data_IF_487306870217
#
_entry.id   IF_487306870217
#
_cell.length_a   1.000
_cell.length_b   1.000
_cell.length_c   1.000
_cell.angle_alpha   90.00
_cell.angle_beta   90.00
_cell.angle_gamma   90.00
#
_symmetry.space_group_name_H-M   'P 1'
#
loop_
_entity.id
_entity.type
_entity.pdbx_description
1 polymer ?
#
# COMPACT_ATOMS: atom_id res chain seq x y z
N UNK A 1 -64.73 3.06 -22.05
CA UNK A 1 -64.09 2.24 -20.90
C UNK A 1 -63.11 2.56 -21.16
N UNK A 2 -62.26 3.39 -20.39
CA UNK A 2 -60.82 3.78 -20.52
C UNK A 2 -60.02 3.54 -18.90
N UNK A 3 -59.34 2.14 -18.60
CA UNK A 3 -58.88 1.83 -17.87
C UNK A 3 -57.51 2.97 -17.64
N UNK A 4 -57.17 3.74 -16.96
CA UNK A 4 -56.02 4.36 -15.90
C UNK A 4 -54.96 3.77 -16.06
N UNK A 5 -53.84 3.10 -15.97
CA UNK A 5 -53.35 2.26 -15.34
C UNK A 5 -52.27 3.40 -14.60
N UNK A 6 -52.45 3.26 -13.47
CA UNK A 6 -51.43 4.60 -12.30
C UNK A 6 -49.88 3.68 -12.45
N UNK A 7 -49.13 4.52 -12.84
CA UNK A 7 -47.73 4.53 -13.07
C UNK A 7 -46.97 4.45 -11.23
N UNK A 8 -46.71 3.73 -10.67
CA UNK A 8 -46.24 4.03 -9.21
C UNK A 8 -45.06 4.21 -9.47
N UNK A 9 -44.19 5.86 -9.94
CA UNK A 9 -42.94 6.05 -9.37
C UNK A 9 -42.66 5.77 -7.77
N UNK A 10 -42.14 4.70 -7.95
CA UNK A 10 -40.84 4.73 -6.57
C UNK A 10 -40.04 5.45 -6.57
N UNK A 11 -39.63 6.49 -5.91
CA UNK A 11 -38.80 7.34 -5.70
C UNK A 11 -37.54 6.85 -4.50
N UNK A 12 -37.14 6.08 -4.82
CA UNK A 12 -35.52 5.75 -3.99
C UNK A 12 -35.06 7.05 -3.41
N UNK A 13 -35.43 7.33 -2.08
CA UNK A 13 -34.16 8.25 -1.34
C UNK A 13 -33.90 8.08 -1.26
N UNK A 14 -32.42 8.21 -1.89
CA UNK A 14 -30.93 8.59 -1.30
C UNK A 14 -31.25 9.70 -0.37
N UNK A 15 -31.25 8.74 1.03
CA UNK A 15 -30.89 9.70 1.86
C UNK A 15 -29.38 10.11 2.04
N UNK A 16 -28.87 10.85 1.52
CA UNK A 16 -27.51 11.66 2.20
C UNK A 16 -27.48 11.92 4.13
N UNK A 17 -26.94 10.84 4.44
CA UNK A 17 -26.54 10.81 6.06
C UNK A 17 -25.97 11.56 6.08
N UNK A 18 -25.98 13.15 6.21
CA UNK A 18 -25.15 14.18 6.88
C UNK A 18 -24.42 13.68 7.94
N UNK A 19 -22.62 13.33 7.58
CA UNK A 19 -21.72 12.68 8.34
C UNK A 19 -21.66 14.72 8.99
N UNK A 20 -22.25 14.81 9.77
CA UNK A 20 -22.11 15.97 10.93
C UNK A 20 -21.46 15.76 12.32
N UNK A 21 -20.59 14.20 12.28
CA UNK A 21 -20.72 13.58 13.60
C UNK A 21 -19.22 14.67 14.18
N UNK A 22 -19.67 15.77 15.31
CA UNK A 22 -18.68 16.44 15.83
C UNK A 22 -17.70 14.87 16.25
N UNK A 23 -16.64 15.06 15.30
CA UNK A 23 -15.42 14.14 15.39
C UNK A 23 -14.72 14.53 16.82
N UNK A 24 -14.99 14.28 17.89
CA UNK A 24 -13.67 14.13 19.54
C UNK A 24 -12.67 13.58 18.67
N UNK A 25 -11.75 14.69 19.33
CA UNK A 25 -9.84 14.87 18.90
C UNK A 25 -9.65 13.35 19.29
N UNK A 26 -9.18 12.19 19.14
CA UNK A 26 -8.47 11.15 19.25
C UNK A 26 -7.68 11.22 19.46
N UNK A 27 -6.48 11.25 20.77
CA UNK A 27 -5.05 11.10 20.10
C UNK A 27 -4.46 9.87 20.64
N UNK A 28 -5.06 8.55 20.91
CA UNK A 28 -4.61 7.41 20.62
C UNK A 28 -4.96 6.80 18.86
N UNK A 29 -3.81 5.62 18.59
CA UNK A 29 -4.72 5.54 17.46
C UNK A 29 -6.24 4.34 16.91
N UNK A 30 -6.61 4.74 16.06
CA UNK A 30 -8.43 4.27 15.78
C UNK A 30 -7.71 2.61 15.74
N UNK A 31 -8.94 1.96 16.51
CA UNK A 31 -8.99 0.51 16.48
C UNK A 31 -9.16 0.05 15.15
N UNK A 32 -8.16 -0.73 14.25
CA UNK A 32 -8.67 -1.38 12.89
C UNK A 32 -9.43 -2.42 12.81
N UNK A 33 -9.58 -2.86 14.22
CA UNK A 33 -10.76 -4.20 14.07
C UNK A 33 -12.08 -4.06 14.52
N UNK A 34 -12.56 -2.02 14.32
CA UNK A 34 -13.71 -1.66 15.04
C UNK A 34 -14.02 -1.59 13.79
N UNK A 35 -15.20 -1.69 13.31
CA UNK A 35 -16.14 -1.33 12.38
C UNK A 35 -16.53 0.25 12.47
N UNK A 36 -16.92 0.90 11.35
CA UNK A 36 -17.00 2.19 11.30
C UNK A 36 -18.48 2.88 12.27
N UNK A 37 -19.75 1.72 12.62
CA UNK A 37 -20.26 1.66 13.03
C UNK A 37 -20.10 2.80 14.97
N UNK A 38 -19.12 1.85 15.07
CA UNK A 38 -18.37 2.39 16.30
C UNK A 38 -18.65 0.98 17.90
N UNK A 39 -19.27 -0.20 16.90
CA UNK A 39 -19.73 -1.18 17.90
C UNK A 39 -19.20 -2.24 17.75
N UNK A 40 -19.82 -2.79 16.58
CA UNK A 40 -18.99 -4.54 16.02
C UNK A 40 -17.77 -3.96 16.12
N UNK A 41 -17.34 -5.45 16.35
CA UNK A 41 -15.46 -5.55 16.45
C UNK A 41 -15.52 -6.60 15.55
N UNK A 42 -14.37 -6.94 14.63
CA UNK A 42 -13.78 -8.05 13.74
C UNK A 42 -13.56 -8.84 14.89
N UNK A 43 -13.88 -9.99 14.65
CA UNK A 43 -13.19 -11.17 15.57
C UNK A 43 -13.10 -12.60 14.34
N UNK A 44 -13.52 -12.41 13.24
CA UNK A 44 -13.67 -13.75 12.39
C UNK A 44 -12.60 -13.12 10.84
N UNK A 45 -11.65 -13.55 9.95
CA UNK A 45 -11.18 -13.36 9.44
C UNK A 45 -11.80 -12.87 7.75
N UNK A 46 -13.28 -13.47 8.22
CA UNK A 46 -14.31 -12.93 7.40
C UNK A 46 -14.81 -11.67 7.28
N UNK A 47 -15.32 -11.16 8.12
CA UNK A 47 -15.46 -9.87 8.55
C UNK A 47 -14.40 -9.19 8.36
N UNK A 48 -12.96 -8.93 8.61
CA UNK A 48 -11.86 -8.45 7.91
C UNK A 48 -12.52 -8.27 6.78
N UNK A 49 -12.17 -8.65 5.51
CA UNK A 49 -12.77 -8.39 4.72
C UNK A 49 -13.58 -6.95 3.96
N UNK A 50 -14.70 -6.82 5.02
CA UNK A 50 -15.64 -5.83 5.31
C UNK A 50 -14.88 -4.34 6.08
N UNK A 51 -14.46 -4.66 6.95
CA UNK A 51 -13.67 -3.90 7.45
C UNK A 51 -12.07 -3.13 6.72
N UNK A 52 -11.79 -4.02 6.35
CA UNK A 52 -10.84 -3.63 5.47
C UNK A 52 -11.10 -2.61 4.28
N UNK A 53 -12.28 -2.62 3.95
CA UNK A 53 -12.78 -2.06 2.86
C UNK A 53 -13.30 -0.98 3.28
N UNK A 54 -13.25 -0.35 4.79
CA UNK A 54 -14.64 0.23 5.28
C UNK A 54 -13.02 1.43 5.38
N UNK A 55 -11.77 0.56 5.45
CA UNK A 55 -10.82 1.71 6.00
C UNK A 55 -10.31 2.06 4.35
N UNK A 56 -10.02 1.13 3.10
CA UNK A 56 -9.62 1.66 2.33
C UNK A 56 -10.69 2.98 1.50
N UNK A 57 -12.27 3.09 1.76
CA UNK A 57 -12.75 4.22 1.84
C UNK A 57 -12.56 5.59 2.32
N UNK A 58 -12.08 5.54 3.56
CA UNK A 58 -11.15 6.55 3.83
C UNK A 58 -10.33 7.18 4.03
N UNK A 59 -9.42 6.15 3.70
CA UNK A 59 -7.83 6.16 3.32
C UNK A 59 -7.92 7.21 1.69
N UNK A 60 -9.04 6.05 0.71
CA UNK A 60 -9.20 7.34 -0.63
C UNK A 60 -10.13 8.67 -0.77
N UNK A 61 -10.90 8.50 0.71
CA UNK A 61 -11.81 9.81 1.08
C UNK A 61 -10.92 11.09 1.42
N UNK A 62 -10.06 10.98 2.32
CA UNK A 62 -9.56 11.80 3.00
C UNK A 62 -8.18 11.72 2.59
N UNK A 63 -7.51 10.82 1.90
CA UNK A 63 -5.57 11.12 2.11
C UNK A 63 -5.40 11.17 0.77
N UNK A 64 -5.99 9.96 -0.23
CA UNK A 64 -5.10 9.97 -1.65
C UNK A 64 -5.61 10.19 -3.01
N UNK A 65 -7.35 10.32 -2.56
CA UNK A 65 -8.51 9.95 -3.86
C UNK A 65 -8.44 8.84 -3.72
N UNK A 66 -9.15 8.68 -5.11
CA UNK A 66 -10.08 7.82 -5.68
C UNK A 66 -9.04 6.41 -6.60
N UNK A 67 -8.45 5.19 -6.06
CA UNK A 67 -7.84 4.47 -6.98
C UNK A 67 -9.59 3.96 -7.96
N UNK A 68 -9.59 3.83 -8.88
CA UNK A 68 -11.17 3.46 -9.97
C UNK A 68 -11.17 2.07 -10.45
N UNK A 69 -12.12 1.39 -10.26
CA UNK A 69 -12.32 -0.58 -10.69
C UNK A 69 -12.08 -0.24 -12.26
N UNK A 70 -11.43 -1.20 -12.66
CA UNK A 70 -11.24 -1.52 -14.15
C UNK A 70 -12.05 -3.02 -14.44
N UNK A 71 -12.50 -2.78 -15.42
CA UNK A 71 -13.36 -4.09 -16.23
C UNK A 71 -12.15 -4.88 -16.88
N UNK A 72 -12.50 -5.84 -16.66
CA UNK A 72 -11.29 -7.05 -17.50
C UNK A 72 -11.22 -6.70 -19.15
N UNK A 73 -12.46 -6.18 -19.89
CA UNK A 73 -12.07 -6.10 -21.16
C UNK A 73 -11.35 -4.61 -21.32
N UNK A 74 -11.41 -3.87 -20.83
CA UNK A 74 -10.87 -2.82 -20.85
C UNK A 74 -9.42 -2.26 -20.84
N UNK A 75 -8.83 -3.81 -20.44
CA UNK A 75 -7.24 -4.55 -20.37
C UNK A 75 -6.84 -5.46 -21.21
N UNK A 76 -5.90 -5.24 -22.33
CA UNK A 76 -5.11 -5.33 -23.39
C UNK A 76 -3.35 -6.24 -23.05
N UNK A 77 -3.32 -7.20 -22.66
CA UNK A 77 -2.05 -7.59 -22.21
C UNK A 77 -1.54 -8.43 -23.59
N UNK A 78 0.04 -8.21 -23.94
CA UNK A 78 0.74 -8.50 -24.97
C UNK A 78 1.91 -9.00 -24.35
N UNK A 79 2.98 -10.17 -24.67
CA UNK A 79 4.49 -10.31 -24.29
C UNK A 79 4.72 -9.38 -25.90
N UNK A 80 6.13 -8.94 -26.02
CA UNK A 80 6.83 -8.41 -26.76
C UNK A 80 8.36 -9.07 -25.93
N UNK A 81 8.74 -10.27 -26.61
CA UNK A 81 10.15 -10.65 -25.81
C UNK A 81 9.79 -11.11 -24.33
N UNK A 82 11.11 -10.63 -23.39
CA UNK A 82 10.42 -10.74 -22.03
C UNK A 82 9.94 -9.05 -21.40
N UNK A 83 9.17 -8.58 -22.54
CA UNK A 83 8.65 -6.86 -22.21
C UNK A 83 7.01 -7.20 -22.38
N UNK A 84 6.48 -7.25 -20.67
CA UNK A 84 5.01 -7.28 -20.85
C UNK A 84 4.36 -6.03 -20.83
N UNK A 85 3.53 -5.61 -21.81
CA UNK A 85 2.72 -4.65 -22.22
C UNK A 85 1.45 -4.66 -21.60
N UNK A 86 0.95 -4.12 -21.09
CA UNK A 86 -0.76 -3.53 -20.88
C UNK A 86 -1.39 -2.42 -21.39
N UNK A 87 -2.15 -2.24 -22.61
CA UNK A 87 -3.08 -1.22 -22.55
C UNK A 87 -4.51 -1.36 -22.06
N UNK A 88 -4.36 -0.06 -21.37
CA UNK A 88 -6.01 0.36 -20.56
C UNK A 88 -6.40 1.37 -21.26
N UNK A 89 -7.95 0.83 -21.50
CA UNK A 89 -8.91 1.94 -22.47
C UNK A 89 -10.32 1.92 -21.39
N UNK A 90 -10.46 3.34 -21.17
CA UNK A 90 -11.16 3.86 -20.18
C UNK A 90 -11.51 5.54 -21.14
N UNK A 91 -13.18 5.44 -20.99
CA UNK A 91 -13.71 6.62 -21.73
C UNK A 91 -13.45 6.89 -23.18
N UNK A 92 -12.56 6.12 -23.84
CA UNK A 92 -11.95 5.96 -25.68
C UNK A 92 -10.47 6.52 -25.34
N UNK A 93 -9.52 6.76 -24.43
CA UNK A 93 -8.46 6.83 -24.17
C UNK A 93 -7.79 5.67 -23.41
N UNK A 94 -6.18 5.39 -24.34
CA UNK A 94 -5.92 4.38 -23.71
C UNK A 94 -4.24 5.07 -23.19
N UNK A 95 -3.97 4.12 -22.03
CA UNK A 95 -2.74 4.52 -21.66
C UNK A 95 -1.86 2.40 -21.61
N UNK A 96 -0.46 2.94 -22.28
CA UNK A 96 0.21 1.93 -22.14
C UNK A 96 1.19 1.63 -21.17
N UNK A 97 0.79 0.76 -20.03
CA UNK A 97 2.55 0.24 -19.39
C UNK A 97 3.35 -1.04 -19.67
N UNK A 98 3.75 -0.71 -19.79
CA UNK A 98 5.40 -1.76 -19.93
C UNK A 98 6.15 -1.80 -19.00
N UNK A 99 6.28 -2.86 -18.91
CA UNK A 99 7.72 -3.61 -18.23
C UNK A 99 8.76 -4.83 -18.32
N UNK A 100 10.24 -4.76 -18.18
CA UNK A 100 11.02 -5.90 -18.76
C UNK A 100 10.69 -7.07 -17.45
N UNK A 101 10.40 -8.19 -17.76
CA UNK A 101 10.51 -9.66 -16.92
C UNK A 101 11.71 -9.50 -16.91
N UNK A 102 12.86 -9.92 -16.05
CA UNK A 102 14.19 -10.33 -15.49
C UNK A 102 13.93 -12.00 -15.15
N UNK A 103 14.16 -12.80 -15.53
CA UNK A 103 13.88 -14.33 -15.22
C UNK A 103 15.07 -14.53 -14.47
N UNK A 104 14.81 -15.87 -13.27
CA UNK A 104 15.95 -16.46 -12.65
C UNK A 104 16.64 -16.69 -13.59
N UNK A 105 18.02 -17.26 -13.67
CA UNK A 105 18.93 -18.48 -13.91
C UNK A 105 18.60 -20.08 -13.25
N UNK A 106 18.40 -20.28 -12.43
CA UNK A 106 17.75 -21.18 -11.21
C UNK A 106 16.18 -21.63 -11.17
N UNK A 107 16.14 -22.71 -11.23
CA UNK A 107 14.58 -22.93 -11.10
C UNK A 107 13.85 -23.27 -12.35
N UNK A 108 12.45 -23.40 -12.32
CA UNK A 108 12.14 -24.13 -13.30
C UNK A 108 10.69 -22.35 -13.45
N UNK A 109 9.72 -22.60 -14.83
CA UNK A 109 8.63 -22.01 -14.72
C UNK A 109 7.80 -22.39 -14.37
N UNK A 110 6.28 -21.93 -13.28
CA UNK A 110 6.06 -20.24 -13.29
C UNK A 110 7.14 -19.88 -12.09
N UNK A 111 7.69 -18.93 -12.07
CA UNK A 111 8.39 -18.56 -11.12
C UNK A 111 7.37 -17.36 -10.19
N UNK A 112 7.97 -17.08 -9.05
CA UNK A 112 7.75 -16.56 -8.27
C UNK A 112 7.81 -14.60 -8.79
N UNK A 113 6.99 -13.88 -8.15
CA UNK A 113 7.71 -12.56 -9.02
C UNK A 113 7.62 -11.06 -7.69
N UNK A 114 9.35 -10.51 -8.01
CA UNK A 114 9.24 -9.49 -7.19
C UNK A 114 8.93 -8.35 -8.18
N UNK A 115 8.05 -7.38 -7.50
CA UNK A 115 7.68 -5.55 -8.16
C UNK A 115 8.62 -5.05 -7.59
N UNK A 116 9.44 -4.40 -8.01
CA UNK A 116 9.80 -3.02 -7.83
C UNK A 116 8.80 -1.66 -7.93
N UNK A 117 8.93 -1.31 -7.05
CA UNK A 117 8.38 0.60 -7.30
C UNK A 117 9.55 0.96 -7.97
N UNK A 118 8.99 2.25 -9.13
CA UNK A 118 10.34 3.39 -9.23
C UNK A 118 11.35 1.80 -10.25
N UNK A 119 12.23 1.17 -8.95
CA UNK A 119 13.16 0.68 -9.24
C UNK A 119 12.87 -0.56 -8.24
N UNK A 120 13.77 -1.78 -7.96
CA UNK A 120 13.68 -2.70 -6.79
C UNK A 120 15.02 -2.40 -6.22
N UNK A 121 14.69 -1.73 -4.96
CA UNK A 121 15.97 -1.24 -4.17
C UNK A 121 16.17 -2.78 -3.81
N UNK A 122 15.76 -3.71 -3.18
CA UNK A 122 16.51 -5.22 -2.91
C UNK A 122 17.60 -5.31 -3.20
N UNK A 123 18.59 -5.74 -3.07
CA UNK A 123 20.37 -5.99 -3.38
C UNK A 123 19.96 -7.33 -4.32
N UNK A 124 20.60 -7.17 -5.35
CA UNK A 124 20.77 -8.44 -6.27
C UNK A 124 20.75 -9.78 -5.33
N UNK A 125 21.59 -9.93 -4.37
CA UNK A 125 22.23 -11.23 -3.64
C UNK A 125 21.20 -11.90 -3.07
N UNK A 126 20.07 -10.84 -3.15
CA UNK A 126 18.64 -12.03 -2.21
C UNK A 126 17.98 -12.46 -3.80
N UNK A 127 18.35 -12.56 -4.53
CA UNK A 127 17.29 -13.22 -6.10
C UNK A 127 18.33 -14.16 -6.91
N UNK A 128 19.64 -13.96 -6.44
CA UNK A 128 20.13 -14.55 -7.42
C UNK A 128 20.48 -16.23 -7.30
N UNK A 129 19.95 -16.94 -6.52
CA UNK A 129 20.09 -18.05 -6.09
C UNK A 129 18.75 -18.67 -6.14
N UNK A 130 17.96 -17.81 -6.25
CA UNK A 130 16.10 -18.33 -5.87
C UNK A 130 15.56 -17.74 -7.11
N UNK A 131 14.71 -18.99 -7.28
CA UNK A 131 13.71 -19.03 -8.62
C UNK A 131 12.54 -17.87 -8.75
N UNK A 132 12.69 -16.85 -8.71
CA UNK A 132 12.14 -15.34 -8.49
C UNK A 132 12.74 -14.61 -10.01
N UNK A 133 11.24 -14.37 -10.76
CA UNK A 133 11.27 -13.29 -11.76
C UNK A 133 11.95 -11.76 -10.63
N UNK A 134 12.38 -10.69 -11.38
CA UNK A 134 12.07 -9.37 -11.41
C UNK A 134 11.44 -8.52 -12.43
N UNK A 135 10.48 -7.73 -11.85
CA UNK A 135 9.91 -6.63 -12.85
C UNK A 135 10.29 -5.42 -12.27
N UNK A 136 10.10 -3.95 -12.62
CA UNK A 136 9.89 -2.82 -12.11
C UNK A 136 8.62 -1.62 -12.67
N UNK A 137 8.04 -1.93 -11.49
CA UNK A 137 7.10 -0.51 -11.79
C UNK A 137 7.20 0.78 -12.47
N UNK A 138 6.88 0.92 -13.46
CA UNK A 138 7.53 2.28 -13.62
C UNK A 138 6.37 3.41 -13.87
N UNK A 139 6.49 3.71 -12.43
CA UNK A 139 5.07 4.79 -11.91
C UNK A 139 5.09 6.21 -13.24
N UNK A 140 6.24 6.37 -13.31
CA UNK A 140 5.97 7.92 -14.64
C UNK A 140 5.07 7.44 -16.13
N UNK A 141 5.11 6.40 -16.41
CA UNK A 141 4.27 6.01 -17.23
C UNK A 141 2.44 6.19 -16.72
N UNK A 142 1.84 6.44 -15.47
CA UNK A 142 1.06 7.03 -14.91
C UNK A 142 1.22 8.15 -14.34
N UNK A 143 1.99 8.68 -13.75
CA UNK A 143 2.36 9.82 -13.13
C UNK A 143 3.32 10.20 -12.71
N UNK A 144 3.53 11.32 -13.75
CA UNK A 144 5.16 10.99 -13.34
C UNK A 144 5.87 12.37 -12.74
N UNK A 145 4.92 12.13 -11.90
CA UNK A 145 5.27 12.97 -10.89
C UNK A 145 6.47 12.96 -10.18
N UNK A 146 7.90 13.43 -9.76
CA UNK A 146 9.11 13.36 -8.96
C UNK A 146 9.85 14.67 -8.08
N UNK A 147 10.02 14.27 -6.89
CA UNK A 147 10.67 15.55 -6.40
C UNK A 147 11.33 15.84 -6.95
N UNK A 148 12.02 15.73 -7.93
CA UNK A 148 13.12 16.41 -8.45
C UNK A 148 12.97 16.10 -10.04
N UNK A 149 13.31 17.45 -11.15
CA UNK A 149 13.35 17.61 -11.95
C UNK A 149 11.93 17.71 -12.82
N UNK A 150 11.55 18.04 -13.92
CA UNK A 150 10.76 18.15 -15.03
C UNK A 150 9.40 17.42 -14.40
N UNK A 151 8.34 17.65 -14.20
CA UNK A 151 7.10 16.62 -14.51
C UNK A 151 5.41 17.45 -14.79
N UNK A 152 4.77 17.28 -14.95
CA UNK A 152 3.19 17.67 -14.94
C UNK A 152 3.07 18.11 -13.85
N UNK A 153 1.86 19.21 -13.93
CA UNK A 153 1.29 19.17 -12.77
C UNK A 153 0.40 18.36 -12.53
N UNK A 154 -0.59 18.65 -11.28
CA UNK A 154 -1.74 17.94 -10.75
C UNK A 154 -2.63 18.15 -11.77
N UNK A 155 -3.35 16.53 -12.29
CA UNK A 155 -4.74 16.69 -12.96
C UNK A 155 -4.06 17.07 -15.09
N UNK A 156 -2.83 16.82 -15.19
CA UNK A 156 -2.13 16.86 -16.49
C UNK A 156 -1.47 15.31 -16.57
N UNK A 157 -1.02 14.76 -15.97
CA UNK A 157 -0.30 13.19 -15.50
C UNK A 157 -1.58 12.04 -16.88
N UNK A 158 -0.63 11.27 -17.37
CA UNK A 158 -1.43 10.28 -18.04
C UNK A 158 -2.87 9.43 -17.03
N UNK A 159 -2.70 9.13 -15.86
CA UNK A 159 -3.90 9.03 -15.63
C UNK A 159 -4.95 9.91 -15.75
N UNK A 160 -5.06 11.11 -15.77
CA UNK A 160 -6.09 12.02 -15.83
C UNK A 160 -6.70 12.33 -17.02
N UNK A 161 -5.72 11.90 -18.23
CA UNK A 161 -6.58 11.64 -19.68
C UNK A 161 -7.40 10.57 -19.49
N UNK A 162 -7.42 9.35 -18.90
CA UNK A 162 -8.49 8.31 -18.62
C UNK A 162 -9.59 8.83 -17.53
N UNK A 163 -9.09 9.57 -16.52
CA UNK A 163 -10.01 9.66 -14.93
C UNK A 163 -10.16 10.95 -14.96
N UNK A 164 -10.49 12.00 -15.90
CA UNK A 164 -10.18 13.87 -15.50
C UNK A 164 -11.28 14.28 -14.71
N UNK A 165 -12.34 13.38 -14.15
CA UNK A 165 -12.65 13.75 -13.29
C UNK A 165 -12.32 13.45 -11.91
N UNK A 166 -11.07 12.66 -11.26
CA UNK A 166 -9.93 12.37 -10.29
C UNK A 166 -8.58 13.22 -10.51
N UNK A 167 -8.56 14.38 -10.75
CA UNK A 167 -7.76 15.23 -11.18
C UNK A 167 -6.56 15.57 -10.21
N UNK A 168 -7.99 15.91 -9.19
CA UNK A 168 -7.33 16.24 -7.97
C UNK A 168 -6.91 15.27 -6.62
N UNK A 169 -6.88 14.20 -7.58
CA UNK A 169 -6.16 12.47 -6.57
C UNK A 169 -4.52 13.02 -6.20
N UNK A 170 -4.50 12.24 -5.23
CA UNK A 170 -3.11 12.38 -4.90
C UNK A 170 -2.06 11.19 -5.52
N UNK A 171 -0.70 10.96 -5.67
CA UNK A 171 -0.02 9.73 -7.09
C UNK A 171 -0.32 8.66 -6.13
N UNK A 172 -0.37 8.78 -4.68
CA UNK A 172 -0.34 7.57 -4.78
C UNK A 172 -1.56 6.60 -4.72
N UNK A 173 -2.51 7.14 -5.19
CA UNK A 173 -4.05 6.46 -5.68
C UNK A 173 -3.58 5.85 -7.09
N UNK A 174 -3.17 6.71 -7.54
CA UNK A 174 -2.65 6.55 -9.32
C UNK A 174 -1.62 5.98 -9.53
N UNK A 175 -0.88 5.58 -8.69
CA UNK A 175 0.49 4.57 -8.81
C UNK A 175 0.01 3.31 -8.36
N UNK A 176 -0.94 3.10 -7.48
CA UNK A 176 -1.61 2.23 -7.31
C UNK A 176 -2.74 1.60 -8.19
N UNK A 177 -3.12 2.19 -8.53
CA UNK A 177 -3.94 1.62 -9.96
C UNK A 177 -3.21 1.64 -11.21
N UNK A 178 -2.08 2.03 -11.40
CA UNK A 178 -1.67 1.44 -12.48
C UNK A 178 -0.41 0.39 -12.00
N UNK A 179 -0.23 0.22 -10.74
CA UNK A 179 0.68 -0.75 -10.41
C UNK A 179 -0.37 -2.10 -10.59
N UNK A 180 -1.89 -2.36 -10.31
CA UNK A 180 -2.72 -2.77 -10.07
C UNK A 180 -3.09 -3.62 -11.43
N UNK A 181 -2.36 -2.82 -12.80
CA UNK A 181 -3.05 -2.88 -14.18
C UNK A 181 -1.57 -4.02 -14.48
N UNK A 182 -0.45 -4.18 -14.69
CA UNK A 182 0.36 -4.85 -14.64
C UNK A 182 0.11 -6.26 -14.37
N UNK A 183 -0.62 -6.50 -12.75
CA UNK A 183 -1.09 -7.72 -12.00
C UNK A 183 -1.93 -8.09 -13.57
N UNK A 184 -3.35 -7.59 -13.63
CA UNK A 184 -4.16 -7.76 -14.97
C UNK A 184 -3.68 -8.57 -15.87
N UNK A 185 -2.73 -7.92 -16.35
CA UNK A 185 -1.90 -7.79 -17.65
C UNK A 185 -1.21 -9.48 -17.26
N UNK A 186 -0.54 -9.66 -16.55
CA UNK A 186 -0.36 -10.72 -15.72
C UNK A 186 -1.21 -12.02 -15.79
N UNK A 187 -2.25 -11.97 -15.21
CA UNK A 187 -3.41 -12.51 -15.13
C UNK A 187 -3.75 -12.89 -16.70
N UNK A 188 -4.23 -12.12 -17.44
CA UNK A 188 -4.79 -12.46 -18.63
C UNK A 188 -4.07 -13.17 -19.63
N UNK A 189 -2.64 -12.76 -19.22
CA UNK A 189 -2.09 -13.64 -19.89
C UNK A 189 -1.48 -15.07 -19.91
N UNK A 190 -1.42 -15.49 -18.09
CA UNK A 190 -1.13 -16.61 -17.66
C UNK A 190 0.18 -17.08 -17.98
N UNK A 191 0.60 -18.06 -16.97
CA UNK A 191 1.59 -18.61 -16.88
C UNK A 191 2.12 -18.85 -18.09
N UNK A 192 1.93 -19.81 -18.78
CA UNK A 192 2.22 -20.32 -20.54
C UNK A 192 3.10 -19.16 -21.40
N UNK A 193 2.15 -18.11 -20.87
CA UNK A 193 3.31 -16.86 -22.00
C UNK A 193 3.96 -15.68 -21.37
N UNK A 194 3.54 -15.41 -19.82
CA UNK A 194 4.82 -14.94 -18.78
C UNK A 194 5.48 -15.58 -17.96
N UNK A 195 5.45 -16.65 -18.10
CA UNK A 195 6.39 -17.72 -16.91
C UNK A 195 6.15 -17.46 -15.53
N UNK A 196 5.19 -16.26 -15.22
CA UNK A 196 4.82 -16.20 -13.95
C UNK A 196 3.69 -16.90 -13.06
N UNK A 197 4.47 -17.00 -11.55
CA UNK A 197 3.00 -17.68 -11.21
C UNK A 197 2.09 -16.13 -10.22
N UNK A 198 1.17 -15.48 -10.75
CA UNK A 198 0.49 -14.64 -9.83
C UNK A 198 0.15 -14.44 -8.95
N UNK A 199 0.20 -15.97 -8.23
CA UNK A 199 -0.38 -16.21 -6.63
C UNK A 199 0.86 -16.06 -5.48
N UNK A 200 1.94 -15.38 -6.18
CA UNK A 200 3.47 -15.59 -5.74
C UNK A 200 3.90 -14.29 -5.89
N UNK A 201 3.43 -13.00 -5.85
CA UNK A 201 3.49 -11.75 -6.57
C UNK A 201 4.10 -11.13 -4.91
N UNK A 202 5.07 -10.76 -4.56
CA UNK A 202 6.24 -9.43 -3.66
C UNK A 202 6.02 -7.90 -4.64
N UNK A 203 5.69 -7.32 -3.65
CA UNK A 203 6.13 -5.48 -4.01
C UNK A 203 7.08 -5.45 -3.02
N UNK A 204 7.75 -4.45 -3.57
CA UNK A 204 9.23 -3.57 -2.80
C UNK A 204 9.76 -2.55 -3.24
N UNK A 205 9.74 -1.43 -2.50
CA UNK A 205 10.15 -0.03 -3.01
C UNK A 205 10.77 0.46 -1.59
N UNK A 206 11.45 1.48 -1.52
CA UNK A 206 12.39 2.41 -0.69
C UNK A 206 12.04 3.87 -0.55
N UNK A 207 11.94 4.49 0.16
CA UNK A 207 11.39 5.71 0.71
C UNK A 207 10.10 6.51 0.00
N UNK A 208 9.95 7.24 -1.35
CA UNK A 208 8.99 7.53 -1.51
C UNK A 208 8.54 6.16 -1.92
N UNK A 209 9.31 5.76 -2.70
CA UNK A 209 8.77 3.95 -3.43
C UNK A 209 8.83 3.11 -2.21
N UNK A 210 8.64 3.20 -0.94
CA UNK A 210 8.62 2.15 0.39
C UNK A 210 7.59 2.39 0.41
N UNK A 211 6.93 4.09 0.88
CA UNK A 211 5.46 4.34 0.60
C UNK A 211 4.61 3.45 -0.58
N UNK A 212 4.74 4.06 -1.92
CA UNK A 212 4.42 3.17 -2.95
C UNK A 212 4.10 1.43 -2.75
N UNK A 213 5.02 1.10 -2.64
CA UNK A 213 4.79 -0.28 -2.33
C UNK A 213 4.00 -0.64 -1.25
N UNK A 214 4.29 -0.09 0.16
CA UNK A 214 2.67 -0.01 0.96
C UNK A 214 1.42 0.11 0.58
N UNK A 215 1.47 1.19 -0.23
CA UNK A 215 0.61 1.36 -0.39
C UNK A 215 -0.21 0.45 -2.04
N UNK A 216 0.55 0.06 -2.94
CA UNK A 216 0.58 -0.98 -3.50
C UNK A 216 -0.10 -2.55 -2.98
N UNK A 217 1.02 -2.72 -1.65
CA UNK A 217 0.22 -3.80 -1.62
C UNK A 217 -1.04 -3.73 -0.52
N UNK A 218 -1.23 -3.05 0.10
CA UNK A 218 -2.58 -2.51 0.71
C UNK A 218 -3.81 -2.57 -0.24
N UNK A 219 -3.83 -2.22 -1.26
CA UNK A 219 -4.68 -1.74 -2.51
C UNK A 219 -4.96 -2.61 -3.43
N UNK A 220 -3.99 -3.64 -3.27
CA UNK A 220 -4.29 -5.17 -4.59
C UNK A 220 -3.76 -6.51 -3.41
N UNK A 221 -4.95 -7.22 -3.62
CA UNK A 221 -5.30 -8.48 -2.73
C UNK A 221 -4.14 -9.71 -3.00
N UNK A 222 -3.79 -9.13 -4.62
CA UNK A 222 -2.80 -10.27 -5.16
C UNK A 222 -2.12 -10.05 -4.93
N UNK A 223 -1.06 -9.01 -4.26
CA UNK A 223 0.13 -9.07 -3.59
C UNK A 223 0.62 -9.97 -2.16
N UNK A 224 1.13 -11.11 -2.33
CA UNK A 224 1.15 -12.08 -1.27
C UNK A 224 2.46 -11.57 -0.15
N UNK A 225 2.97 -10.34 -0.93
CA UNK A 225 4.68 -10.13 0.25
C UNK A 225 4.77 -8.67 -0.06
N UNK A 226 4.36 -8.14 1.25
CA UNK A 226 4.78 -6.25 0.93
C UNK A 226 6.21 -6.21 1.55
N UNK A 227 7.32 -5.80 1.10
CA UNK A 227 8.82 -5.08 1.67
C UNK A 227 8.75 -4.01 1.50
N UNK A 228 8.12 -2.55 2.25
CA UNK A 228 8.12 -1.27 2.37
C UNK A 228 9.82 -0.95 3.63
N UNK A 229 10.24 -0.47 2.37
CA UNK A 229 12.17 -0.10 2.98
C UNK A 229 11.97 1.27 2.89
N UNK A 230 11.85 1.49 4.57
CA UNK A 230 12.58 3.33 4.99
C UNK A 230 11.32 4.40 4.31
N UNK A 231 9.62 3.57 4.53
CA UNK A 231 8.93 4.22 3.95
C UNK A 231 8.43 5.52 4.56
N UNK A 232 8.85 6.25 6.15
CA UNK A 232 8.61 7.26 6.33
C UNK A 232 7.19 7.55 7.07
N UNK A 233 7.11 8.81 7.40
CA UNK A 233 6.27 9.69 7.45
C UNK A 233 5.14 9.22 5.95
N UNK A 234 3.79 9.62 5.59
CA UNK A 234 3.32 9.15 4.71
C UNK A 234 2.84 7.42 4.13
N UNK A 235 4.13 6.75 4.80
CA UNK A 235 4.35 5.51 4.94
C UNK A 235 3.43 4.49 6.17
N UNK A 236 4.58 4.14 6.67
CA UNK A 236 4.08 3.52 8.05
C UNK A 236 4.18 3.99 9.02
N UNK A 237 5.06 5.39 8.99
CA UNK A 237 4.64 6.16 10.64
C UNK A 237 3.42 6.30 10.90
N UNK A 238 2.88 6.16 11.74
CA UNK A 238 1.65 7.03 12.37
C UNK A 238 1.70 8.86 11.94
N UNK A 239 0.60 9.27 11.59
CA UNK A 239 0.33 10.91 11.46
C UNK A 239 0.44 11.66 12.84
N UNK A 240 -0.57 10.74 13.74
CA UNK A 240 -0.77 11.20 15.17
C UNK A 240 0.58 10.99 15.88
N UNK A 241 1.40 9.73 15.63
CA UNK A 241 2.19 10.03 16.46
C UNK A 241 3.71 11.03 15.91
N UNK A 242 3.55 11.09 14.54
CA UNK A 242 4.60 12.00 13.83
C UNK A 242 4.09 13.46 14.56
N UNK A 243 3.35 13.97 14.52
CA UNK A 243 3.00 15.37 14.74
C UNK A 243 3.54 15.47 16.43
N UNK A 244 3.95 15.03 17.42
CA UNK A 244 4.54 15.01 18.07
C UNK A 244 6.16 15.35 18.55
N UNK A 245 6.41 14.49 17.45
CA UNK A 245 8.18 14.98 17.02
C UNK A 245 8.65 15.74 16.32
N UNK A 246 9.37 16.21 16.42
CA UNK A 246 10.74 17.28 15.88
C UNK A 246 11.04 16.66 14.67
N UNK A 247 11.45 17.23 13.51
CA UNK A 247 12.20 17.12 12.43
C UNK A 247 11.66 15.92 12.07
N UNK A 248 10.77 15.28 11.78
CA UNK A 248 9.83 14.34 11.63
C UNK A 248 9.42 14.43 9.69
N UNK A 249 8.97 13.75 8.91
CA UNK A 249 8.02 13.50 7.74
C UNK A 249 6.65 13.83 9.07
N UNK A 250 5.63 14.67 8.47
CA UNK A 250 4.61 14.42 9.68
C UNK A 250 3.36 14.91 8.43
N UNK A 251 1.83 15.26 8.76
CA UNK A 251 1.06 15.67 8.36
C UNK A 251 1.33 16.95 7.57
N UNK A 252 1.85 18.21 8.14
CA UNK A 252 1.98 19.33 7.94
C UNK A 252 3.43 19.70 7.15
N UNK A 253 4.16 18.68 6.93
CA UNK A 253 5.07 18.21 6.09
C UNK A 253 5.40 17.53 5.05
N UNK A 254 4.50 17.10 4.83
CA UNK A 254 4.76 15.81 3.67
C UNK A 254 5.02 16.35 2.12
N UNK A 255 4.47 15.27 1.23
CA UNK A 255 4.61 16.10 -0.20
C UNK A 255 3.17 16.02 -0.66
N UNK A 256 2.59 16.87 -1.00
CA UNK A 256 1.06 16.86 -1.28
C UNK A 256 0.82 16.68 -2.97
N UNK A 257 2.16 16.30 -3.74
CA UNK A 257 1.22 15.81 -4.73
C UNK A 257 1.15 13.99 -4.67
N UNK A 258 2.15 13.44 -3.26
CA UNK A 258 1.46 12.32 -2.78
C UNK A 258 -0.43 12.21 -2.45
N UNK A 259 -0.53 13.42 -1.91
CA UNK A 259 -1.71 13.14 -1.32
C UNK A 259 -2.87 13.88 -1.83
N UNK A 260 -4.23 13.89 -1.49
CA UNK A 260 -4.83 15.19 -1.29
C UNK A 260 -4.90 16.25 -0.86
N UNK A 261 -4.67 17.37 -1.35
CA UNK A 261 -4.41 18.93 -1.08
C UNK A 261 -5.21 19.23 -0.04
N UNK A 262 -7.06 18.91 0.14
CA UNK A 262 -7.39 18.82 1.39
C UNK A 262 -7.67 18.02 2.50
N UNK A 263 -6.54 16.85 2.58
CA UNK A 263 -6.09 16.19 3.79
C UNK A 263 -5.20 17.57 4.28
N UNK A 264 -5.05 18.28 4.19
CA UNK A 264 -3.62 19.45 5.05
C UNK A 264 -4.51 19.95 5.13
N UNK A 265 -5.77 20.77 4.53
CA UNK A 265 -7.02 21.66 4.95
C UNK A 265 -7.60 21.34 5.90
N UNK A 266 -7.63 19.96 6.25
CA UNK A 266 -8.71 19.69 7.19
C UNK A 266 -7.93 19.37 8.57
N UNK A 267 -6.89 18.69 8.08
CA UNK A 267 -5.96 17.92 9.54
C UNK A 267 -4.48 18.77 9.83
N UNK A 268 -4.01 19.43 9.29
CA UNK A 268 -3.36 20.32 9.59
C UNK A 268 -3.37 20.53 11.32
N UNK A 269 -2.29 20.98 11.98
CA UNK A 269 -1.74 20.67 13.14
C UNK A 269 -2.29 20.10 14.41
N UNK A 270 -3.08 20.77 14.89
CA UNK A 270 -3.80 19.50 16.29
C UNK A 270 -4.85 18.75 15.60
N UNK A 271 -5.34 19.68 14.75
CA UNK A 271 -6.50 18.75 13.50
C UNK A 271 -6.17 17.03 13.34
N UNK A 272 -4.63 17.07 13.00
CA UNK A 272 -4.30 15.29 13.02
C UNK A 272 -5.44 15.00 14.01
N UNK A 273 -5.73 15.19 14.89
CA UNK A 273 -6.17 14.31 15.99
C UNK A 273 -7.86 13.97 15.38
N UNK A 274 -8.04 14.74 14.63
CA UNK A 274 -9.78 14.83 14.10
C UNK A 274 -9.55 13.64 13.20
N UNK A 275 -8.56 13.05 12.01
CA UNK A 275 -8.78 12.10 11.28
C UNK A 275 -9.55 10.78 11.67
N UNK A 276 -10.44 10.43 10.81
CA UNK A 276 -11.22 9.18 10.59
C UNK A 276 -10.49 8.11 10.87
N UNK A 277 -8.87 7.78 10.58
CA UNK A 277 -7.85 6.94 10.19
C UNK A 277 -6.67 7.16 10.48
N UNK A 278 -5.31 6.32 10.97
CA UNK A 278 -4.29 6.66 10.64
C UNK A 278 -3.55 5.91 9.79
N UNK A 279 -2.03 6.09 9.83
CA UNK A 279 -1.69 4.72 8.77
C UNK A 279 -0.97 3.69 9.33
N UNK A 280 -1.58 3.48 10.60
CA UNK A 280 -1.21 1.99 11.20
C UNK A 280 -2.29 1.05 10.42
N UNK A 281 -3.46 1.65 10.26
CA UNK A 281 -4.64 1.03 9.12
C UNK A 281 -4.51 1.16 7.87
N UNK A 282 -3.51 2.12 6.99
CA UNK A 282 -3.01 1.71 5.75
C UNK A 282 -2.18 0.54 5.89
N UNK A 283 -1.14 -0.16 7.16
CA UNK A 283 -0.49 -0.67 7.45
C UNK A 283 -1.71 -1.95 7.42
N UNK A 284 -2.56 -2.21 8.41
CA UNK A 284 -3.19 -3.45 8.46
C UNK A 284 -4.13 -4.25 7.28
N UNK A 285 -4.50 -2.88 6.38
CA UNK A 285 -5.02 -3.37 5.16
C UNK A 285 -4.29 -4.38 3.99
N UNK A 286 -2.37 -4.43 4.48
CA UNK A 286 -2.05 -5.85 4.29
C UNK A 286 -2.17 -7.18 4.13
N UNK A 287 -2.66 -7.03 5.57
CA UNK A 287 -3.49 -8.52 6.36
C UNK A 287 -4.50 -9.08 5.67
N UNK A 288 -4.80 -10.23 5.24
CA UNK A 288 -3.80 -12.02 5.93
C UNK A 288 -2.63 -11.72 5.01
N UNK A 289 -2.26 -10.84 4.13
CA UNK A 289 -1.26 -11.07 3.49
C UNK A 289 0.14 -10.68 4.29
N UNK A 290 1.39 -11.14 3.93
CA UNK A 290 2.80 -10.84 4.48
C UNK A 290 3.15 -9.31 4.60
N UNK A 291 3.74 -8.74 5.34
CA UNK A 291 4.58 -7.50 5.53
C UNK A 291 5.78 -7.49 6.16
N UNK A 292 6.57 -7.14 5.72
CA UNK A 292 7.54 -6.48 6.03
C UNK A 292 8.36 -5.05 6.02
N UNK A 293 8.53 -4.54 7.06
CA UNK A 293 8.95 -2.50 7.15
C UNK A 293 10.15 -2.83 7.74
N UNK A 294 11.16 -2.03 6.40
CA UNK A 294 12.35 -1.97 7.37
C UNK A 294 12.37 -0.06 7.47
N UNK A 295 13.45 -0.13 8.45
CA UNK A 295 13.84 1.25 9.33
C UNK A 295 15.09 1.56 9.21
N UNK A 296 15.03 3.06 9.07
CA UNK A 296 16.55 3.53 9.44
C UNK A 296 17.01 4.40 10.26
N UNK A 297 17.60 4.53 11.07
CA UNK A 297 17.05 5.36 13.10
C UNK A 297 18.01 6.58 11.87
N UNK A 298 19.65 6.88 11.10
CA UNK A 298 20.33 7.90 10.68
C UNK A 298 19.65 9.02 9.93
N UNK A 299 18.00 8.38 9.61
CA UNK A 299 17.26 10.05 9.22
C UNK A 299 16.28 10.32 9.63
N UNK A 300 16.63 10.80 10.06
CA UNK A 300 15.43 11.04 11.95
C UNK A 300 13.81 11.33 10.81
N UNK A 301 13.82 12.24 9.72
CA UNK A 301 12.68 12.53 8.78
C UNK A 301 11.82 11.34 8.55
N UNK A 302 12.39 10.29 8.52
CA UNK A 302 11.67 8.71 8.24
C UNK A 302 10.72 8.23 9.11
N UNK A 303 11.14 9.70 10.49
CA UNK A 303 10.00 8.97 12.17
C UNK A 303 10.08 7.55 12.07
N UNK A 304 10.93 6.97 12.08
CA UNK A 304 11.19 5.37 12.31
C UNK A 304 10.46 4.84 13.44
N UNK A 305 10.62 5.92 15.17
CA UNK A 305 10.12 6.20 16.21
C UNK A 305 8.02 5.79 15.98
N UNK A 306 7.73 6.61 14.77
CA UNK A 306 6.26 6.90 14.57
C UNK A 306 5.87 5.51 14.11
N UNK A 307 6.83 4.79 13.06
CA UNK A 307 6.70 3.72 12.41
C UNK A 307 6.79 2.01 13.51
N UNK A 308 7.36 2.29 14.57
CA UNK A 308 7.54 1.33 15.20
C UNK A 308 6.14 1.38 16.17
N UNK A 309 5.28 2.48 16.15
CA UNK A 309 4.26 2.59 17.32
C UNK A 309 3.17 2.14 16.15
N UNK A 310 3.40 2.81 14.99
CA UNK A 310 2.34 1.84 14.08
C UNK A 310 2.60 0.13 13.67
N UNK A 311 3.82 0.16 13.41
CA UNK A 311 3.37 -1.50 13.55
C UNK A 311 2.94 -2.63 14.27
N UNK A 312 3.25 -1.81 15.41
CA UNK A 312 2.55 -2.42 16.76
C UNK A 312 0.72 -2.24 16.81
N UNK A 313 0.49 -1.43 16.60
CA UNK A 313 -1.13 -1.12 16.55
C UNK A 313 -1.08 -1.99 15.18
N UNK A 314 -1.11 -2.03 14.46
CA UNK A 314 -1.11 -2.64 13.11
C UNK A 314 -1.42 -4.22 13.82
N UNK A 315 -0.04 -4.77 13.74
CA UNK A 315 0.23 -6.08 14.29
C UNK A 315 -1.27 -6.63 14.87
N UNK A 316 -1.76 -5.92 15.76
CA UNK A 316 -2.81 -6.93 16.33
C UNK A 316 -3.89 -7.31 15.35
N UNK A 317 -3.91 -6.90 14.23
CA UNK A 317 -5.06 -7.56 13.47
C UNK A 317 -4.32 -9.20 12.58
N UNK A 318 -3.19 -8.92 13.08
CA UNK A 318 -2.35 -10.28 12.64
C UNK A 318 -3.12 -11.05 13.48
N UNK A 319 -2.47 -10.89 14.66
CA UNK A 319 -2.77 -11.17 15.87
C UNK A 319 -4.14 -11.86 16.29
N UNK A 320 -5.13 -11.13 15.87
CA UNK A 320 -6.44 -11.15 16.21
C UNK A 320 -6.91 -12.71 15.32
N UNK A 321 -6.29 -13.27 14.41
CA UNK A 321 -6.38 -14.13 13.44
C UNK A 321 -5.20 -15.13 13.54
N UNK A 322 -4.26 -15.16 14.63
CA UNK A 322 -3.24 -15.78 15.33
C UNK A 322 -2.13 -16.26 14.24
N UNK A 323 -1.91 -15.29 13.14
CA UNK A 323 -1.35 -15.24 11.94
C UNK A 323 -0.11 -14.06 12.43
N UNK A 324 0.52 -14.36 13.03
CA UNK A 324 1.56 -12.90 13.68
C UNK A 324 2.95 -13.18 13.14
N UNK A 325 3.22 -14.44 12.35
CA UNK A 325 4.28 -14.93 11.97
C UNK A 325 4.33 -14.15 10.17
N UNK A 326 3.16 -13.52 10.08
CA UNK A 326 3.28 -12.59 8.54
C UNK A 326 3.49 -11.19 8.26
N UNK A 327 3.70 -10.58 9.91
CA UNK A 327 4.12 -9.06 9.98
C UNK A 327 5.40 -9.25 10.76
N UNK A 328 6.24 -8.69 10.09
CA UNK A 328 7.69 -7.91 10.57
C UNK A 328 7.96 -7.00 10.34
N UNK A 329 9.15 -6.35 11.47
CA UNK A 329 9.85 -5.06 10.95
C UNK A 329 11.05 -5.36 11.67
N UNK A 330 12.08 -4.64 10.79
CA UNK A 330 13.67 -4.47 11.32
C UNK A 330 14.22 -2.98 10.79
N UNK A 331 14.65 -2.28 12.24
CA UNK A 331 14.35 -1.01 12.14
C UNK A 331 15.98 -0.91 12.76
N UNK A 332 16.64 -0.54 11.75
CA UNK A 332 18.28 -0.66 12.47
C UNK A 332 18.84 1.20 11.80
N UNK A 333 20.07 1.61 11.73
CA UNK A 333 21.13 2.13 11.42
C UNK A 333 22.26 1.67 11.14
N UNK A 334 23.31 2.89 11.03
CA UNK A 334 24.37 2.80 10.09
C UNK A 334 24.75 2.26 8.90
N UNK A 335 23.27 2.56 8.12
CA UNK A 335 23.78 2.95 6.52
C UNK A 335 23.15 3.54 5.71
N UNK A 336 23.58 4.43 4.65
CA UNK A 336 22.87 4.97 3.64
C UNK A 336 21.51 4.89 3.64
N UNK A 337 20.70 5.89 3.13
CA UNK A 337 19.43 5.80 2.79
C UNK A 337 19.17 4.96 1.57
N UNK A 338 18.36 3.98 1.62
CA UNK A 338 18.34 3.11 0.71
C UNK A 338 19.07 2.00 0.42
N UNK A 339 19.87 1.71 0.95
CA UNK A 339 20.70 0.97 1.22
C UNK A 339 20.80 -0.31 2.08
N UNK A 340 20.26 -1.34 1.64
CA UNK A 340 20.04 -2.59 2.60
C UNK A 340 21.17 -2.73 3.25
N UNK A 341 21.34 -3.04 4.45
CA UNK A 341 23.01 -3.80 5.27
C UNK A 341 22.56 -5.21 5.16
N UNK A 342 24.06 -5.68 5.20
CA UNK A 342 23.81 -7.29 5.35
C UNK A 342 23.48 -8.00 6.21
N UNK A 343 23.16 -6.98 7.58
CA UNK A 343 23.00 -7.19 8.63
C UNK A 343 21.20 -7.23 8.94
N UNK A 344 20.30 -6.95 7.79
CA UNK A 344 18.81 -7.01 7.85
C UNK A 344 18.72 -7.97 6.57
N UNK A 345 19.64 -8.52 5.67
CA UNK A 345 19.68 -9.58 4.64
C UNK A 345 18.45 -10.84 5.55
N UNK A 346 18.69 -11.73 6.59
CA UNK A 346 18.02 -12.23 7.36
C UNK A 346 16.78 -12.17 7.49
N UNK A 347 16.05 -11.35 7.66
CA UNK A 347 14.95 -10.52 7.90
C UNK A 347 14.27 -10.68 6.30
N UNK A 348 14.77 -9.93 5.85
CA UNK A 348 14.82 -10.11 4.14
C UNK A 348 14.15 -11.85 3.36
N UNK A 349 15.51 -12.26 3.74
CA UNK A 349 15.52 -13.72 2.98
C UNK A 349 14.00 -14.82 3.34
N UNK A 350 13.91 -14.58 4.83
CA UNK A 350 12.97 -15.58 5.39
C UNK A 350 12.10 -15.11 5.09
N UNK A 351 11.18 -13.78 4.97
CA UNK A 351 10.12 -13.10 3.98
C UNK A 351 9.70 -13.79 2.88
N UNK A 352 11.12 -13.56 2.04
CA UNK A 352 10.95 -14.05 0.34
C UNK A 352 10.98 -15.26 0.59
N UNK A 353 11.70 -16.61 1.30
CA UNK A 353 11.43 -17.83 1.16
C UNK A 353 10.18 -18.36 1.90
N UNK A 354 9.54 -17.58 3.04
CA UNK A 354 8.75 -17.97 3.57
C UNK A 354 7.02 -18.10 2.45
N UNK A 355 7.09 -16.58 2.02
CA UNK A 355 6.14 -16.21 1.33
C UNK A 355 5.93 -16.15 0.01
N UNK A 356 7.11 -16.23 -0.84
CA UNK A 356 6.99 -16.27 -2.02
C UNK A 356 7.24 -17.57 -2.31
N UNK A 357 8.67 -18.05 -1.60
CA UNK A 357 9.03 -19.62 -2.21
C UNK A 357 7.89 -20.81 -2.07
N UNK A 358 6.96 -20.04 -0.72
CA UNK A 358 6.54 -21.37 0.22
C UNK A 358 7.37 -22.01 0.88
N UNK A 359 8.49 -22.30 1.59
CA UNK A 359 9.00 -22.67 2.45
C UNK A 359 8.51 -22.55 3.64
N UNK A 360 7.41 -23.98 3.91
CA UNK A 360 6.94 -23.60 5.13
C UNK A 360 7.99 -23.46 6.53
N UNK A 361 9.06 -23.94 6.98
CA UNK A 361 10.06 -24.61 7.24
C UNK A 361 10.61 -23.28 8.38
N UNK A 362 10.55 -22.11 7.23
CA UNK A 362 11.19 -20.67 7.40
C UNK A 362 10.45 -20.23 8.42
N UNK A 363 11.01 -19.68 9.73
CA UNK A 363 10.51 -18.69 10.77
C UNK A 363 10.55 -17.85 10.52
N UNK A 364 9.48 -16.72 10.12
CA UNK A 364 9.38 -15.33 10.34
C UNK A 364 8.24 -14.76 11.49
N UNK A 365 7.52 -15.65 12.62
CA UNK A 365 7.59 -15.59 13.77
C UNK A 365 8.87 -14.54 14.52
N UNK A 366 8.55 -13.48 15.19
CA UNK A 366 9.49 -12.61 15.70
C UNK A 366 10.46 -11.70 15.36
N UNK A 367 10.31 -11.74 14.28
CA UNK A 367 11.49 -10.31 12.75
C UNK A 367 10.73 -9.86 13.73
N UNK A 368 10.29 -8.90 15.02
CA UNK A 368 10.47 -7.80 15.34
C UNK A 368 11.29 -7.06 16.05
N UNK A 369 12.57 -6.50 15.19
CA UNK A 369 13.62 -6.09 15.67
C UNK A 369 13.62 -4.68 15.82
N UNK A 370 14.03 -3.56 16.55
CA UNK A 370 13.64 -1.94 16.66
C UNK A 370 14.70 -1.67 18.11
N UNK A 371 15.20 -0.39 17.77
CA UNK A 371 16.42 0.50 18.90
C UNK A 371 14.85 0.72 20.00
N UNK A 372 13.92 1.00 19.76
CA UNK A 372 12.94 1.46 20.88
C UNK A 372 12.10 0.55 21.38
N UNK A 373 12.23 -1.14 21.15
CA UNK A 373 11.62 -1.28 22.05
C UNK A 373 11.94 -1.76 23.55
N UNK A 374 10.87 -1.32 24.57
CA UNK A 374 11.21 -1.44 25.83
C UNK A 374 11.30 -0.05 26.30
N UNK A 375 11.90 1.19 25.35
CA UNK A 375 11.64 2.21 25.30
C UNK A 375 10.50 3.53 25.42
N UNK A 376 9.90 2.68 24.33
CA UNK A 376 8.57 3.67 23.77
C UNK A 376 7.44 2.94 24.75
N UNK A 377 6.34 4.02 25.64
CA UNK A 377 5.48 3.26 26.16
C UNK A 377 4.29 3.12 25.18
N UNK A 378 3.70 2.42 24.56
CA UNK A 378 2.58 1.96 23.38
C UNK A 378 1.17 2.10 23.82
N UNK A 379 1.33 1.88 25.53
CA UNK A 379 0.00 1.80 26.27
C UNK A 379 -0.86 3.54 25.89
N UNK A 380 -0.42 4.73 25.79
CA UNK A 380 -1.34 5.67 25.61
C UNK A 380 -1.49 5.67 23.67
N UNK A 381 -1.59 4.78 23.15
CA UNK A 381 -1.65 4.59 21.73
C UNK A 381 -2.66 3.68 21.13
N UNK A 382 -2.15 2.46 21.93
CA UNK A 382 -2.92 1.71 21.60
C UNK A 382 -3.51 0.50 22.79
N UNK A 383 -4.93 0.92 22.46
CA UNK A 383 -5.96 1.03 23.86
C UNK A 383 -6.82 0.17 23.16
N UNK A 384 -6.53 -0.82 22.52
CA UNK A 384 -7.57 -1.86 21.56
C UNK A 384 -6.79 -3.46 22.11
#
# INVERSE_FOLDING_TARGET
>A
MLKRHLLLIIMLGCTTIGLAQLVTPQIDLPDPLLMNDGKTRVTEIKDWGVRRQQIAEMIQHYGIGQKPEVESEAVKARMAGDTLIVDVTVNGETLTLSSVIQYPTVGQPPYALMIGTSMLALPKPLFENRPIAVMNFHEKQVNDYGQWGKHHERGEHNFDRLYPELKDNGAYSEWAWGFSRLIDGLEQLGPEQTKIDTKHIGVSGCSYAGKMALFCGAFDERVALTIAQEPGGGGAASWRYSHRLDSVENLDRTDYHWFLESMLERFHGDSVYLMPYDHHELVAMVCPRALLMLGNTDYRWLADESAYVSMNAARKVWSQFGIDDRIGYSINGGHPHCQLPESQFPEVEAFIDRFLLGKNDVKTAGVLKSPFEGKIDLTPWIKY
#
